data_IF_261052255590
#
_entry.id   IF_261052255590
#
_cell.length_a   1.000
_cell.length_b   1.000
_cell.length_c   1.000
_cell.angle_alpha   90.00
_cell.angle_beta   90.00
_cell.angle_gamma   90.00
#
_symmetry.space_group_name_H-M   'P 1'
#
loop_
_entity.id
_entity.type
_entity.pdbx_description
1 polymer ?
#
# COMPACT_ATOMS: atom_id res chain seq x y z
N UNK A 1 -20.69 9.07 -5.80
CA UNK A 1 -21.20 7.78 -6.58
C UNK A 1 -20.36 6.91 -6.90
N UNK A 2 -18.87 7.33 -7.75
CA UNK A 2 -18.07 6.56 -8.31
C UNK A 2 -17.08 5.77 -7.01
N UNK A 3 -16.81 6.58 -6.09
CA UNK A 3 -16.47 6.14 -5.11
C UNK A 3 -16.62 4.93 -4.57
N UNK A 4 -17.80 5.02 -4.48
CA UNK A 4 -18.82 3.54 -4.10
C UNK A 4 -19.27 2.54 -5.08
N UNK A 5 -19.30 3.00 -6.29
CA UNK A 5 -19.46 1.95 -7.26
C UNK A 5 -17.36 1.51 -7.28
N UNK A 6 -16.37 2.26 -7.22
CA UNK A 6 -15.30 1.58 -7.22
C UNK A 6 -14.97 0.71 -5.69
N UNK A 7 -15.84 0.64 -4.60
CA UNK A 7 -15.50 0.20 -3.87
C UNK A 7 -16.43 -0.98 -3.36
N UNK A 8 -17.56 -1.32 -4.27
CA UNK A 8 -18.29 -2.05 -4.65
C UNK A 8 -17.68 -3.41 -4.75
N UNK A 9 -16.67 -4.28 -4.68
CA UNK A 9 -16.02 -5.39 -5.05
C UNK A 9 -15.44 -5.70 -4.14
N UNK A 10 -15.45 -7.37 -4.03
CA UNK A 10 -14.80 -8.02 -2.99
C UNK A 10 -13.00 -8.12 -2.70
N UNK A 11 -12.51 -7.26 -4.02
CA UNK A 11 -11.47 -7.19 -4.37
C UNK A 11 -10.81 -5.40 -4.38
N UNK A 12 -9.75 -5.16 -4.19
CA UNK A 12 -8.84 -3.88 -4.18
C UNK A 12 -7.63 -3.61 -4.30
N UNK A 13 -7.37 -4.67 -5.55
CA UNK A 13 -5.54 -4.11 -5.72
C UNK A 13 -5.28 -2.86 -6.27
N UNK A 14 -5.90 -2.39 -7.47
CA UNK A 14 -5.22 -0.83 -7.72
C UNK A 14 -6.47 -0.16 -7.97
N UNK A 15 -6.34 1.50 -8.31
CA UNK A 15 -7.38 2.07 -8.73
C UNK A 15 -6.49 3.24 -9.51
N UNK A 16 -7.21 4.00 -10.57
CA UNK A 16 -6.52 4.86 -11.03
C UNK A 16 -7.47 6.07 -11.43
N UNK A 17 -7.01 7.21 -11.31
CA UNK A 17 -7.77 8.70 -11.31
C UNK A 17 -6.96 9.15 -12.24
N UNK A 18 -8.00 9.89 -12.95
CA UNK A 18 -7.73 10.83 -14.44
C UNK A 18 -8.15 12.46 -14.05
N UNK A 19 -7.42 13.31 -13.41
CA UNK A 19 -7.14 14.80 -13.49
C UNK A 19 -5.78 15.40 -13.02
N UNK A 20 -6.20 16.69 -13.28
CA UNK A 20 -4.67 17.97 -13.11
C UNK A 20 -4.87 17.99 -12.17
N UNK A 21 -5.90 17.61 -10.63
CA UNK A 21 -5.94 17.95 -9.72
C UNK A 21 -5.11 17.62 -8.51
N UNK A 22 -4.41 17.44 -8.26
CA UNK A 22 -3.69 16.41 -7.49
C UNK A 22 -4.20 16.59 -6.23
N UNK A 23 -4.76 17.27 -5.95
CA UNK A 23 -5.24 17.39 -3.90
C UNK A 23 -6.74 16.53 -3.90
N UNK A 24 -7.11 16.66 -5.28
CA UNK A 24 -8.47 16.31 -5.53
C UNK A 24 -8.39 14.71 -5.74
N UNK A 25 -7.15 14.33 -6.22
CA UNK A 25 -6.70 12.60 -6.26
C UNK A 25 -6.54 12.41 -5.25
N UNK A 26 -5.38 13.21 -4.36
CA UNK A 26 -5.55 12.93 -3.28
C UNK A 26 -6.64 12.08 -1.95
N UNK A 27 -7.42 13.16 -2.12
CA UNK A 27 -8.46 13.33 -1.16
C UNK A 27 -9.56 11.76 -1.77
N UNK A 28 -10.03 11.85 -2.82
CA UNK A 28 -10.53 10.75 -3.37
C UNK A 28 -9.98 9.69 -3.07
N UNK A 29 -7.97 9.10 -3.59
CA UNK A 29 -7.58 8.30 -3.19
C UNK A 29 -7.98 7.82 -2.20
N UNK A 30 -8.52 8.38 -1.06
CA UNK A 30 -8.20 8.17 0.59
C UNK A 30 -9.71 7.29 0.86
N UNK A 31 -10.47 7.57 0.38
CA UNK A 31 -11.69 6.62 0.23
C UNK A 31 -11.39 5.50 -0.14
N UNK A 32 -10.45 5.01 -1.13
CA UNK A 32 -10.91 3.96 -2.46
C UNK A 32 -10.09 3.00 -1.94
N UNK A 33 -10.80 1.76 -1.72
CA UNK A 33 -9.93 0.55 -0.80
C UNK A 33 -9.21 -0.48 -2.21
N UNK A 34 -8.32 0.00 -1.89
CA UNK A 34 -7.21 -0.34 -2.92
C UNK A 34 -6.08 -0.72 -2.05
N UNK A 35 -4.89 -1.02 -2.92
CA UNK A 35 -3.49 -1.29 -1.96
C UNK A 35 -2.56 0.00 -2.55
N UNK A 36 -3.34 0.78 -4.02
CA UNK A 36 -2.46 1.74 -4.83
C UNK A 36 -3.50 2.25 -5.46
N UNK A 37 -3.13 3.77 -5.51
CA UNK A 37 -3.59 4.77 -6.23
C UNK A 37 -3.11 5.28 -7.44
N UNK A 38 -3.41 5.11 -8.37
CA UNK A 38 -2.63 5.77 -9.53
C UNK A 38 -3.21 7.73 -9.46
N UNK A 39 -2.68 8.41 -9.97
CA UNK A 39 -2.65 9.47 -10.50
C UNK A 39 -2.21 9.40 -12.24
N UNK A 40 -3.47 9.41 -13.38
CA UNK A 40 -2.86 10.13 -14.27
C UNK A 40 -2.01 8.51 -15.22
N UNK A 41 -1.50 7.82 -14.26
CA UNK A 41 -1.45 6.43 -15.07
C UNK A 41 -2.04 4.98 -14.32
N UNK A 42 -2.19 4.08 -14.86
CA UNK A 42 -2.20 2.87 -14.03
C UNK A 42 -0.88 1.48 -14.33
N UNK A 43 -1.21 0.63 -12.90
CA UNK A 43 -0.22 -0.34 -13.39
C UNK A 43 1.18 -0.58 -13.27
N UNK A 44 1.82 0.88 -12.79
CA UNK A 44 3.00 0.55 -12.79
C UNK A 44 3.64 -0.14 -11.84
N UNK A 45 4.38 -0.73 -11.39
CA UNK A 45 5.19 -0.81 -10.45
C UNK A 45 6.11 -0.10 -9.87
N UNK A 46 6.23 0.72 -8.52
CA UNK A 46 7.55 1.34 -8.40
C UNK A 46 8.18 0.67 -7.25
N UNK A 47 9.51 0.13 -7.30
CA UNK A 47 10.08 -0.55 -6.21
C UNK A 47 10.20 0.59 -4.70
N UNK A 48 9.70 1.55 -4.85
CA UNK A 48 9.71 2.50 -3.93
C UNK A 48 9.11 2.67 -2.82
N UNK A 49 7.50 1.80 -3.58
CA UNK A 49 6.31 1.95 -2.95
C UNK A 49 6.03 0.48 -2.71
N UNK A 50 5.19 0.61 -1.72
CA UNK A 50 4.36 -1.17 -1.14
C UNK A 50 3.43 -1.50 -2.32
N UNK A 51 3.68 -2.62 -2.92
CA UNK A 51 2.66 -3.25 -3.29
C UNK A 51 2.32 -4.29 -3.29
N UNK A 52 0.50 -3.41 -2.81
CA UNK A 52 -0.28 -4.21 -1.52
C UNK A 52 -1.64 -4.38 -2.16
N UNK A 53 -2.52 -5.09 -1.64
CA UNK A 53 -3.95 -5.19 -2.05
C UNK A 53 -4.66 -4.90 -0.69
N UNK A 54 -6.06 -4.97 -0.65
CA UNK A 54 -7.06 -4.74 0.01
C UNK A 54 -8.15 -6.10 -0.37
N UNK A 55 -8.98 -6.59 0.92
CA UNK A 55 -9.74 -7.50 0.73
C UNK A 55 -9.76 -8.77 0.60
N UNK A 56 -10.03 -9.48 -0.40
CA UNK A 56 -9.97 -10.59 -1.04
C UNK A 56 -8.68 -10.52 -1.83
N UNK A 57 -7.99 -9.57 -2.61
CA UNK A 57 -7.07 -9.59 -3.54
C UNK A 57 -5.62 -10.42 -2.34
N UNK A 58 -5.57 -9.93 -1.03
CA UNK A 58 -4.99 -10.81 -0.15
C UNK A 58 -4.35 -9.59 0.69
N UNK A 59 -3.79 -10.11 1.28
CA UNK A 59 -2.55 -9.40 2.64
C UNK A 59 -1.19 -9.61 2.12
N UNK A 60 -0.19 -8.88 2.73
CA UNK A 60 1.13 -8.67 2.66
C UNK A 60 2.03 -7.57 2.01
N UNK A 61 2.56 -7.58 1.71
CA UNK A 61 3.46 -6.23 0.75
C UNK A 61 4.73 -6.50 0.43
N UNK A 62 5.05 -6.33 -0.86
CA UNK A 62 6.59 -6.48 -1.67
C UNK A 62 6.72 -4.99 -2.10
N UNK A 63 8.02 -4.69 -2.29
CA UNK A 63 8.80 -3.86 -2.28
C UNK A 63 8.84 -2.57 -1.02
N UNK A 64 9.52 -1.54 -1.39
CA UNK A 64 9.66 -0.84 -0.81
C UNK A 64 10.24 -1.05 0.54
N UNK A 65 10.55 -0.26 1.66
CA UNK A 65 11.19 -0.50 2.94
C UNK A 65 10.35 -1.78 3.45
N UNK A 66 9.37 -1.64 2.97
CA UNK A 66 8.09 -2.47 3.98
C UNK A 66 8.39 -4.09 3.38
N UNK A 67 8.85 -4.60 2.44
CA UNK A 67 9.19 -5.85 1.38
C UNK A 67 10.69 -6.21 2.29
N UNK A 68 11.16 -5.63 1.96
CA UNK A 68 12.19 -5.84 3.52
C UNK A 68 12.10 -6.66 4.37
N UNK A 69 11.58 -5.94 5.16
CA UNK A 69 10.85 -6.26 6.15
C UNK A 69 10.02 -7.57 6.68
N UNK A 70 9.57 -7.77 5.81
CA UNK A 70 8.56 -8.67 5.68
C UNK A 70 9.50 -10.23 5.08
N UNK A 71 10.42 -9.72 4.42
CA UNK A 71 11.55 -11.60 4.30
C UNK A 71 12.40 -11.54 5.14
N UNK A 72 12.50 -10.67 6.33
CA UNK A 72 12.74 -10.27 7.75
C UNK A 72 12.41 -10.64 9.16
N UNK A 73 13.13 -11.21 9.63
CA UNK A 73 12.57 -11.15 11.37
C UNK A 73 13.18 -10.41 12.50
N UNK A 74 13.03 -9.64 13.03
CA UNK A 74 13.46 -8.65 13.72
C UNK A 74 14.07 -9.53 14.88
N UNK A 75 15.17 -9.17 16.01
CA UNK A 75 15.45 -10.18 16.52
C UNK A 75 16.44 -8.98 17.33
N UNK A 76 16.10 -9.22 18.61
CA UNK A 76 16.39 -8.46 20.02
C UNK A 76 18.13 -9.03 20.69
N UNK A 77 19.09 -8.34 21.39
CA UNK A 77 19.84 -8.65 21.92
C UNK A 77 20.20 -7.71 22.91
N UNK A 78 19.96 -8.62 24.21
CA UNK A 78 20.12 -7.71 25.55
C UNK A 78 21.48 -8.23 26.33
N UNK A 79 22.53 -7.69 25.85
CA UNK A 79 23.86 -8.12 26.58
C UNK A 79 24.20 -6.96 27.49
N UNK A 80 24.46 -7.82 29.24
CA UNK A 80 24.79 -6.85 30.06
C UNK A 80 26.72 -6.94 30.36
N UNK A 81 27.51 -6.30 30.35
CA UNK A 81 29.05 -6.55 30.47
C UNK A 81 29.58 -7.37 31.91
N UNK A 82 28.88 -6.57 32.45
CA UNK A 82 29.16 -7.21 33.76
C UNK A 82 27.89 -7.98 34.45
N UNK A 83 28.78 -8.59 35.56
CA UNK A 83 28.00 -9.39 36.27
C UNK A 83 27.18 -9.02 37.29
N UNK A 84 27.26 -8.17 38.10
CA UNK A 84 26.44 -7.30 39.02
C UNK A 84 25.54 -6.16 38.76
#
# INVERSE_FOLDING_TARGET
>A
EAIRLMNDSNFGLTASLWTADAGRAARIGRDIETGTVFMNRCDYLDPALCWTGCKDTGRGGALSVIGYRNLTRPKSDHFKKALT
#
